data_IF_159986088310
#
_entry.id   IF_159986088310
#
_cell.length_a   1.000
_cell.length_b   1.000
_cell.length_c   1.000
_cell.angle_alpha   90.00
_cell.angle_beta   90.00
_cell.angle_gamma   90.00
#
_symmetry.space_group_name_H-M   'P 1'
#
loop_
_entity.id
_entity.type
_entity.pdbx_description
1 polymer ?
#
# COMPACT_ATOMS: atom_id res chain seq x y z
N UNK A 1 2.13 46.04 28.16
CA UNK A 1 1.48 44.57 28.20
C UNK A 1 1.94 44.12 27.36
N UNK A 2 2.97 43.30 27.24
CA UNK A 2 3.51 42.41 25.77
C UNK A 2 3.21 40.83 26.00
N UNK A 3 2.48 40.72 25.07
CA UNK A 3 1.65 39.04 25.32
C UNK A 3 2.70 38.60 23.88
N UNK A 4 3.25 37.67 24.41
CA UNK A 4 3.96 36.62 23.43
C UNK A 4 3.39 35.22 23.77
N UNK A 5 1.89 35.07 22.39
CA UNK A 5 1.60 33.64 21.85
C UNK A 5 2.46 32.71 21.37
N UNK A 6 3.75 32.41 22.18
CA UNK A 6 4.41 31.05 21.48
C UNK A 6 3.95 30.19 21.53
N UNK A 7 2.45 29.78 20.81
CA UNK A 7 2.25 28.66 20.20
C UNK A 7 3.21 27.47 19.18
N UNK A 8 4.39 26.80 20.75
CA UNK A 8 5.05 25.46 20.14
C UNK A 8 4.62 24.80 19.40
N UNK A 9 3.97 25.14 18.08
CA UNK A 9 3.58 24.06 17.26
C UNK A 9 4.79 23.07 17.03
N UNK A 10 4.20 22.00 17.51
CA UNK A 10 5.31 21.05 17.14
C UNK A 10 5.97 21.31 15.75
N UNK A 11 7.41 21.45 15.88
CA UNK A 11 7.34 21.47 14.19
C UNK A 11 6.97 19.72 13.53
N UNK A 12 6.23 19.95 12.43
CA UNK A 12 5.80 19.04 12.00
C UNK A 12 6.34 18.67 10.72
N UNK A 13 7.70 18.11 11.02
CA UNK A 13 8.48 17.19 10.36
C UNK A 13 8.45 16.42 9.49
N UNK A 14 9.58 16.36 8.80
CA UNK A 14 9.26 15.71 7.15
C UNK A 14 8.34 16.56 6.04
N UNK A 15 7.97 17.77 6.73
CA UNK A 15 6.81 18.05 5.45
C UNK A 15 8.14 19.46 3.99
N UNK A 16 8.71 19.62 4.53
CA UNK A 16 9.62 20.78 3.90
C UNK A 16 10.18 19.85 2.54
N UNK A 17 10.48 18.47 2.35
CA UNK A 17 11.34 17.66 1.36
C UNK A 17 9.96 17.84 0.31
N UNK A 18 9.04 17.15 1.16
CA UNK A 18 7.71 16.77 -0.20
C UNK A 18 7.21 17.79 -0.50
N UNK A 19 6.78 19.15 -0.37
CA UNK A 19 6.64 20.21 -0.63
C UNK A 19 7.81 20.42 -1.80
N UNK A 20 8.76 20.63 -1.41
CA UNK A 20 10.02 20.63 -1.99
C UNK A 20 10.15 19.88 -3.64
N UNK A 21 9.64 18.86 -3.27
CA UNK A 21 10.19 17.28 -4.39
C UNK A 21 8.69 17.85 -5.46
N UNK A 22 7.59 18.01 -4.78
CA UNK A 22 6.17 18.25 -5.53
C UNK A 22 6.52 19.59 -6.58
N UNK A 23 6.55 20.23 -5.55
CA UNK A 23 6.68 21.80 -6.31
C UNK A 23 7.97 21.91 -7.57
N UNK A 24 9.19 21.41 -7.54
CA UNK A 24 10.08 21.15 -8.40
C UNK A 24 9.65 19.66 -9.83
N UNK A 25 8.98 19.06 -9.31
CA UNK A 25 8.47 18.04 -10.06
C UNK A 25 7.57 18.74 -11.66
N UNK A 26 6.48 19.75 -10.80
CA UNK A 26 5.83 20.93 -11.99
C UNK A 26 6.66 21.07 -13.20
N UNK A 27 8.04 21.52 -12.63
CA UNK A 27 9.01 22.17 -13.28
C UNK A 27 9.74 20.97 -14.59
N UNK A 28 9.75 19.87 -14.45
CA UNK A 28 9.97 18.74 -14.82
C UNK A 28 8.66 18.30 -16.26
N UNK A 29 7.69 18.38 -15.72
CA UNK A 29 6.47 18.19 -16.70
C UNK A 29 7.11 18.34 -18.11
N UNK A 30 6.33 17.61 -19.07
CA UNK A 30 6.17 18.14 -20.44
C UNK A 30 4.77 19.25 -20.81
N UNK A 31 5.65 19.81 -22.25
CA UNK A 31 4.97 21.01 -22.25
C UNK A 31 3.20 21.14 -22.79
N UNK A 32 2.57 19.82 -22.59
CA UNK A 32 1.31 19.68 -22.67
C UNK A 32 0.54 19.82 -21.45
N UNK A 33 1.57 19.62 -20.30
CA UNK A 33 0.93 19.30 -18.91
C UNK A 33 1.46 20.55 -17.69
N UNK A 34 2.84 21.36 -18.15
CA UNK A 34 3.33 22.41 -17.76
C UNK A 34 2.53 23.92 -17.28
N UNK A 35 1.69 23.74 -18.49
CA UNK A 35 0.79 25.21 -18.10
C UNK A 35 -0.29 24.78 -17.71
N UNK A 36 -1.27 23.83 -17.23
CA UNK A 36 -2.18 23.21 -16.80
C UNK A 36 -1.25 23.38 -14.61
N UNK A 37 -0.29 22.82 -14.42
CA UNK A 37 0.32 22.63 -13.18
C UNK A 37 0.88 23.11 -12.47
N UNK A 38 1.40 24.55 -13.47
CA UNK A 38 2.18 25.94 -13.12
C UNK A 38 0.93 26.96 -12.35
N UNK A 39 -0.43 26.69 -13.16
CA UNK A 39 -0.85 27.56 -12.65
C UNK A 39 -1.62 26.94 -11.22
N UNK A 40 -1.67 25.96 -10.75
CA UNK A 40 -2.07 25.36 -9.87
C UNK A 40 -0.50 24.76 -8.71
N UNK A 41 0.51 25.50 -8.88
CA UNK A 41 1.97 25.02 -7.96
C UNK A 41 1.58 25.06 -7.28
N UNK A 42 1.23 26.19 -6.38
CA UNK A 42 0.86 26.22 -4.79
C UNK A 42 -0.03 25.39 -3.88
N UNK A 43 -0.86 24.87 -4.95
CA UNK A 43 -2.11 23.76 -4.49
C UNK A 43 -1.11 22.51 -4.52
N UNK A 44 -0.17 22.24 -5.12
CA UNK A 44 0.68 21.06 -5.37
C UNK A 44 1.48 20.95 -4.56
N UNK A 45 1.73 22.17 -4.43
CA UNK A 45 2.71 22.51 -2.90
C UNK A 45 2.37 22.17 -1.78
N UNK A 46 1.45 23.09 -1.14
CA UNK A 46 0.59 22.93 -0.17
C UNK A 46 -0.04 21.54 0.37
N UNK A 47 -0.29 21.27 -0.75
CA UNK A 47 -1.09 19.55 -0.38
C UNK A 47 -0.27 18.06 -0.78
N UNK A 48 0.94 18.64 -0.62
CA UNK A 48 1.92 17.52 -0.82
C UNK A 48 2.31 16.75 0.68
N UNK A 49 1.31 17.33 1.47
CA UNK A 49 1.74 17.03 3.03
C UNK A 49 0.09 16.26 3.50
N UNK A 50 -0.74 16.31 2.85
CA UNK A 50 -1.95 15.57 3.20
C UNK A 50 -2.32 14.32 3.40
N UNK A 51 -1.49 13.54 2.84
CA UNK A 51 -0.92 12.13 3.37
C UNK A 51 -0.90 12.08 4.58
N UNK A 52 -0.01 12.50 5.45
CA UNK A 52 0.89 12.72 6.30
C UNK A 52 -0.36 13.19 7.33
N UNK A 53 -0.77 14.34 6.87
CA UNK A 53 -2.35 14.60 7.98
C UNK A 53 -3.43 13.71 8.17
N UNK A 54 -3.61 12.73 6.98
CA UNK A 54 -4.66 11.31 7.21
C UNK A 54 -3.91 10.52 7.71
N UNK A 55 -2.85 10.21 8.60
CA UNK A 55 -2.48 9.23 9.38
C UNK A 55 -2.92 9.05 10.69
N UNK A 56 -3.67 9.92 11.41
CA UNK A 56 -4.37 10.04 12.26
C UNK A 56 -5.74 10.13 12.31
N UNK A 57 -6.40 10.02 10.94
CA UNK A 57 -7.77 10.30 10.54
C UNK A 57 -8.32 8.88 10.08
N UNK A 58 -7.35 7.62 9.58
CA UNK A 58 -7.56 6.51 9.32
C UNK A 58 -6.67 5.25 9.69
N UNK A 59 -6.67 4.61 10.62
CA UNK A 59 -5.69 3.15 10.42
C UNK A 59 -5.45 2.64 9.00
N UNK A 60 -5.93 3.01 8.10
CA UNK A 60 -5.33 2.54 6.38
C UNK A 60 -3.99 3.27 5.72
N UNK A 61 -4.24 4.67 6.59
CA UNK A 61 -3.54 5.45 5.68
C UNK A 61 -1.93 5.36 6.09
N UNK A 62 -1.26 5.13 7.26
CA UNK A 62 -0.27 5.08 7.92
C UNK A 62 0.55 4.33 6.91
N UNK A 63 0.40 2.48 6.50
CA UNK A 63 0.77 1.51 5.84
C UNK A 63 0.94 1.72 4.56
N UNK A 64 0.25 3.01 4.06
CA UNK A 64 0.59 3.24 2.21
C UNK A 64 2.15 4.22 2.30
N UNK A 65 2.36 5.17 3.21
CA UNK A 65 3.55 5.54 3.72
C UNK A 65 4.96 4.46 3.47
N UNK A 66 5.31 3.47 3.63
CA UNK A 66 6.09 2.34 3.75
C UNK A 66 5.69 1.09 3.24
N UNK A 67 6.95 0.32 3.25
CA UNK A 67 6.78 -1.14 3.17
C UNK A 67 8.30 -1.60 3.65
N UNK A 68 7.78 -2.47 4.87
CA UNK A 68 8.92 -3.09 5.90
C UNK A 68 9.06 -4.60 5.07
N UNK A 69 9.96 -3.86 3.96
CA UNK A 69 10.15 -5.91 2.86
C UNK A 69 11.31 -6.59 3.09
N UNK A 70 12.31 -6.14 4.34
CA UNK A 70 13.12 -6.50 4.91
C UNK A 70 12.48 -7.89 6.13
N UNK A 71 11.03 -7.80 6.22
CA UNK A 71 10.49 -8.68 6.95
C UNK A 71 10.05 -10.11 6.27
N UNK A 72 9.61 -9.47 4.70
CA UNK A 72 9.31 -10.39 3.96
C UNK A 72 10.10 -11.45 3.27
N UNK A 73 11.28 -10.95 3.03
CA UNK A 73 12.33 -11.38 2.93
C UNK A 73 13.68 -10.66 2.48
N UNK A 74 14.81 -11.54 1.31
CA UNK A 74 16.24 -10.88 1.07
C UNK A 74 16.23 -10.51 -0.21
N UNK A 75 16.98 -9.33 -0.41
CA UNK A 75 17.33 -8.60 -1.57
C UNK A 75 17.50 -9.70 -2.86
N UNK A 76 17.12 -9.47 -4.20
CA UNK A 76 16.25 -8.59 -4.46
C UNK A 76 15.07 -8.43 -4.23
N UNK A 77 14.36 -9.39 -2.94
CA UNK A 77 13.22 -9.88 -2.71
C UNK A 77 12.47 -10.37 -3.62
N UNK A 78 12.52 -11.76 -4.70
CA UNK A 78 11.65 -12.63 -4.95
C UNK A 78 10.55 -13.23 -4.50
N UNK A 79 10.23 -13.57 -3.61
CA UNK A 79 9.69 -13.90 -2.50
C UNK A 79 8.16 -12.72 -2.39
N UNK A 80 8.45 -11.59 -2.29
CA UNK A 80 7.43 -11.04 -2.33
C UNK A 80 6.66 -10.54 -3.70
N UNK A 81 5.38 -11.10 -3.74
CA UNK A 81 4.46 -10.81 -5.08
C UNK A 81 4.16 -9.49 -5.47
N UNK A 82 4.44 -8.90 -6.86
CA UNK A 82 4.36 -7.64 -6.94
C UNK A 82 2.94 -7.28 -7.07
N UNK A 83 2.13 -8.18 -7.56
CA UNK A 83 0.59 -7.96 -7.28
C UNK A 83 -0.13 -7.56 -5.67
N UNK A 84 -0.72 -6.94 -5.45
CA UNK A 84 -1.14 -6.86 -4.10
C UNK A 84 -2.24 -7.81 -3.78
N UNK A 85 -2.95 -8.52 -4.61
CA UNK A 85 -4.01 -9.37 -4.36
C UNK A 85 -2.86 -11.11 -4.14
N UNK A 86 -2.03 -11.60 -4.67
CA UNK A 86 -1.40 -12.22 -4.67
C UNK A 86 -0.82 -12.49 -3.04
N UNK A 87 0.08 -10.64 -2.81
CA UNK A 87 0.59 -10.75 -1.83
C UNK A 87 -0.26 -11.09 -0.31
N UNK A 88 -1.12 -10.42 -0.33
CA UNK A 88 -2.58 -10.99 0.31
C UNK A 88 -2.61 -12.35 0.83
N UNK A 89 -3.20 -12.64 -0.47
CA UNK A 89 -3.20 -14.10 -0.68
C UNK A 89 -1.77 -15.02 0.21
N UNK A 90 -1.09 -14.95 -0.67
CA UNK A 90 0.55 -15.70 -0.05
C UNK A 90 0.44 -15.55 1.17
N UNK A 91 0.41 -14.11 1.91
CA UNK A 91 0.45 -14.07 3.55
C UNK A 91 -0.15 -13.60 4.13
N UNK A 92 -1.65 -14.03 4.08
CA UNK A 92 -2.95 -13.93 4.57
C UNK A 92 -2.89 -15.43 5.01
N UNK A 93 -4.15 -15.42 6.47
CA UNK A 93 -4.40 -16.45 6.98
C UNK A 93 -5.95 -17.17 6.61
N UNK A 94 -6.37 -17.85 6.40
CA UNK A 94 -7.95 -18.02 6.20
C UNK A 94 -8.23 -18.96 7.61
N UNK A 95 -9.29 -18.32 8.28
CA UNK A 95 -9.61 -19.15 9.33
C UNK A 95 -11.33 -19.46 9.27
N UNK A 96 -11.60 -20.51 9.74
CA UNK A 96 -12.78 -20.56 10.26
C UNK A 96 -13.45 -21.14 11.18
N UNK A 97 -14.11 -19.93 11.57
CA UNK A 97 -15.21 -19.56 12.85
C UNK A 97 -16.84 -20.26 12.99
N UNK A 98 -16.71 -20.68 14.13
CA UNK A 98 -18.15 -21.56 14.37
C UNK A 98 -18.85 -20.30 15.74
N UNK A 99 -19.58 -20.21 14.97
CA UNK A 99 -20.31 -18.73 15.15
C UNK A 99 -21.08 -19.17 17.23
N UNK A 100 -21.45 -20.56 16.79
CA UNK A 100 -21.91 -21.11 18.76
C UNK A 100 -21.26 -21.49 19.89
N UNK A 101 -20.15 -22.09 19.63
CA UNK A 101 -18.49 -21.74 20.38
C UNK A 101 -17.85 -20.89 20.33
N UNK A 102 -17.70 -19.95 19.17
CA UNK A 102 -16.57 -19.23 19.20
C UNK A 102 -15.02 -19.85 18.50
N UNK A 103 -15.06 -20.91 18.42
CA UNK A 103 -14.01 -21.95 18.53
C UNK A 103 -13.00 -21.12 16.65
N UNK A 104 -12.09 -21.16 17.05
CA UNK A 104 -11.30 -20.41 15.52
C UNK A 104 -11.17 -21.73 15.04
N UNK A 105 -10.23 -22.04 14.08
CA UNK A 105 -9.62 -23.02 13.51
C UNK A 105 -9.31 -22.22 12.26
N UNK A 106 -7.39 -22.39 11.99
CA UNK A 106 -6.56 -22.19 10.96
C UNK A 106 -6.68 -22.61 9.68
N UNK A 107 -6.92 -22.61 8.88
CA UNK A 107 -6.90 -22.81 7.65
C UNK A 107 -6.00 -22.16 6.46
N UNK A 108 -4.88 -23.32 6.59
CA UNK A 108 -3.21 -22.58 5.72
C UNK A 108 -3.85 -23.17 3.79
N UNK A 109 -3.65 -21.74 3.26
CA UNK A 109 -3.86 -22.18 1.91
C UNK A 109 -1.99 -22.59 1.00
N UNK A 110 -2.30 -23.26 -0.25
CA UNK A 110 -1.15 -24.40 -0.28
C UNK A 110 -1.27 -24.16 -2.03
N UNK A 111 -0.80 -23.39 -2.68
CA UNK A 111 -0.54 -23.63 -4.34
C UNK A 111 0.07 -24.67 -4.89
N UNK A 112 -0.70 -25.94 -5.39
CA UNK A 112 -0.11 -26.66 -6.08
C UNK A 112 -0.14 -26.44 -7.42
N UNK A 113 0.96 -27.03 -8.55
CA UNK A 113 1.56 -26.73 -9.41
C UNK A 113 1.47 -28.33 -10.02
N UNK A 114 0.87 -28.20 -11.40
CA UNK A 114 0.87 -29.34 -11.96
C UNK A 114 1.96 -29.15 -12.76
N UNK A 115 2.87 -30.63 -12.67
CA UNK A 115 4.09 -30.45 -13.19
C UNK A 115 3.93 -30.70 -14.65
N UNK A 116 2.81 -31.18 -15.25
CA UNK A 116 2.67 -31.39 -17.31
C UNK A 116 1.79 -30.04 -17.40
N UNK A 117 1.79 -29.61 -16.23
CA UNK A 117 0.84 -28.09 -17.13
C UNK A 117 0.96 -27.15 -15.94
N UNK A 118 2.39 -26.33 -15.95
CA UNK A 118 2.17 -25.24 -14.94
C UNK A 118 1.61 -23.78 -14.85
N UNK A 119 0.69 -23.78 -16.56
CA UNK A 119 -0.34 -22.94 -16.12
C UNK A 119 -1.72 -23.08 -14.78
N UNK A 120 -1.80 -24.64 -15.02
CA UNK A 120 -2.44 -25.48 -13.94
C UNK A 120 -2.31 -25.50 -12.70
N UNK A 121 -2.58 -24.84 -12.08
CA UNK A 121 -2.63 -24.72 -10.72
C UNK A 121 -3.80 -25.04 -9.98
N UNK A 122 -3.76 -25.33 -9.19
CA UNK A 122 -4.62 -25.57 -7.93
C UNK A 122 -3.99 -24.47 -6.39
N UNK A 123 -5.42 -24.43 -5.78
CA UNK A 123 -4.91 -23.82 -4.05
C UNK A 123 -5.15 -24.90 -3.49
N UNK A 124 -4.93 -25.69 -2.56
CA UNK A 124 -5.26 -26.42 -1.26
C UNK A 124 -5.75 -25.91 -0.10
N UNK A 125 -6.75 -25.57 0.63
CA UNK A 125 -7.17 -24.98 1.83
C UNK A 125 -6.74 -26.30 2.54
N UNK A 126 -6.07 -26.28 3.53
CA UNK A 126 -5.61 -27.58 4.56
C UNK A 126 -6.02 -26.65 5.91
N UNK A 127 -6.28 -28.09 6.65
CA UNK A 127 -6.51 -27.90 8.10
C UNK A 127 -5.84 -29.07 8.78
N UNK A 128 -4.04 -28.53 9.27
CA UNK A 128 -3.39 -29.42 9.47
C UNK A 128 -2.96 -30.31 8.19
N UNK A 129 -2.61 -31.29 8.85
CA UNK A 129 -2.25 -31.84 7.61
C UNK A 129 -3.20 -32.55 6.10
N UNK A 130 -3.89 -32.34 6.75
CA UNK A 130 -5.93 -32.83 5.61
C UNK A 130 -5.96 -31.66 4.86
N UNK A 131 -6.24 -31.82 3.20
CA UNK A 131 -6.82 -30.71 2.53
C UNK A 131 -8.15 -30.90 2.85
N UNK A 132 -8.41 -29.78 3.05
CA UNK A 132 -10.18 -29.60 3.60
C UNK A 132 -10.62 -29.30 2.52
N UNK A 133 -10.23 -28.37 1.41
CA UNK A 133 -11.13 -28.39 -0.20
C UNK A 133 -9.79 -27.45 -1.34
N UNK A 134 -9.54 -28.44 -2.28
CA UNK A 134 -9.15 -27.64 -3.44
C UNK A 134 -9.65 -27.61 -4.72
N UNK A 135 -9.32 -26.61 -5.10
CA UNK A 135 -9.90 -25.97 -6.20
C UNK A 135 -9.24 -25.38 -7.40
N UNK A 136 -9.35 -24.65 -8.47
CA UNK A 136 -8.10 -23.93 -9.19
C UNK A 136 -7.71 -22.78 -8.67
N UNK A 137 -6.66 -22.33 -9.14
CA UNK A 137 -6.39 -20.66 -8.43
C UNK A 137 -7.24 -19.99 -8.82
N UNK A 138 -7.63 -19.93 -10.12
CA UNK A 138 -8.54 -18.95 -11.00
C UNK A 138 -10.06 -19.39 -9.78
N UNK A 139 -9.78 -19.81 -9.66
CA UNK A 139 -11.92 -19.76 -8.88
C UNK A 139 -11.52 -19.14 -7.21
N UNK A 140 -10.29 -19.80 -6.63
CA UNK A 140 -10.04 -18.89 -5.48
C UNK A 140 -9.55 -17.39 -5.15
N UNK A 141 -8.56 -17.04 -6.68
CA UNK A 141 -8.89 -15.64 -6.88
C UNK A 141 -9.89 -15.21 -7.25
N UNK A 142 -10.74 -15.29 -7.81
CA UNK A 142 -11.89 -14.66 -8.13
C UNK A 142 -12.75 -14.52 -6.51
N UNK A 143 -13.17 -15.58 -6.13
CA UNK A 143 -13.87 -15.50 -4.90
C UNK A 143 -12.94 -14.55 -3.86
N UNK A 144 -11.48 -14.89 -3.85
CA UNK A 144 -10.99 -13.81 -2.85
C UNK A 144 -11.18 -12.43 -3.25
N UNK A 145 -11.02 -12.09 -4.55
CA UNK A 145 -11.71 -10.68 -4.70
C UNK A 145 -12.68 -10.00 -4.89
N UNK A 146 -14.09 -10.90 -4.94
CA UNK A 146 -15.30 -10.88 -5.12
C UNK A 146 -15.77 -10.04 -3.34
N UNK A 147 -15.10 -11.58 -2.26
CA UNK A 147 -15.61 -11.50 -1.16
C UNK A 147 -15.01 -10.92 0.01
N UNK A 148 -13.77 -11.21 -0.03
CA UNK A 148 -12.80 -10.85 0.97
C UNK A 148 -11.93 -9.58 0.64
N UNK A 149 -11.23 -9.21 -0.66
CA UNK A 149 -10.60 -7.99 -1.52
C UNK A 149 -11.93 -6.57 -1.13
N UNK A 150 -13.10 -6.94 -1.34
CA UNK A 150 -14.11 -5.83 -1.27
C UNK A 150 -14.00 -5.44 0.15
N UNK A 151 -13.50 -5.93 1.01
CA UNK A 151 -14.10 -5.86 2.44
C UNK A 151 -12.69 -5.13 3.06
N UNK A 152 -11.67 -4.74 1.86
CA UNK A 152 -10.47 -4.09 2.56
C UNK A 152 -10.27 -3.12 3.93
N UNK A 153 -11.38 -2.11 3.75
CA UNK A 153 -11.17 -1.28 4.43
C UNK A 153 -12.08 -1.29 5.70
N UNK A 154 -12.54 -2.46 5.79
CA UNK A 154 -13.26 -3.01 7.02
C UNK A 154 -12.63 -3.30 8.38
N UNK A 155 -13.19 -3.66 9.20
CA UNK A 155 -12.44 -3.91 10.74
C UNK A 155 -12.06 -5.88 10.66
N UNK A 156 -13.17 -6.73 9.43
CA UNK A 156 -13.42 -8.17 9.48
C UNK A 156 -13.60 -8.29 8.12
N UNK A 157 -12.88 -9.19 7.88
CA UNK A 157 -13.47 -9.83 5.98
C UNK A 157 -13.99 -11.52 6.41
N UNK A 158 -14.80 -11.32 6.73
CA UNK A 158 -15.78 -12.49 6.78
C UNK A 158 -16.91 -13.01 5.33
N UNK A 159 -16.62 -13.86 5.25
CA UNK A 159 -18.38 -14.62 4.12
C UNK A 159 -18.74 -15.59 5.26
N UNK A 160 -20.05 -15.66 4.61
CA UNK A 160 -21.17 -16.56 4.97
C UNK A 160 -20.89 -17.90 4.26
N UNK A 161 -20.31 -19.34 5.50
CA UNK A 161 -20.37 -20.36 5.07
C UNK A 161 -21.00 -21.13 3.62
N UNK A 162 -22.51 -20.61 3.80
CA UNK A 162 -23.32 -21.10 2.88
C UNK A 162 -22.90 -20.13 1.43
N UNK A 163 -22.44 -19.18 1.18
CA UNK A 163 -21.88 -18.45 0.51
C UNK A 163 -20.82 -19.36 -0.52
N UNK A 164 -20.18 -19.90 0.34
CA UNK A 164 -18.70 -20.37 -0.05
C UNK A 164 -19.42 -22.02 -0.28
N UNK A 165 -19.99 -22.93 0.21
CA UNK A 165 -20.50 -24.11 -0.45
C UNK A 165 -21.63 -23.84 -1.49
N UNK A 166 -21.87 -22.68 -2.07
CA UNK A 166 -23.04 -22.57 -3.32
C UNK A 166 -21.33 -21.98 -4.26
N UNK A 167 -20.91 -21.35 -3.92
CA UNK A 167 -19.98 -20.84 -4.85
C UNK A 167 -18.63 -22.39 -5.62
N UNK A 168 -18.74 -22.97 -4.70
CA UNK A 168 -17.52 -24.41 -4.78
C UNK A 168 -18.38 -25.54 -4.79
N UNK A 169 -19.64 -25.54 -4.69
CA UNK A 169 -20.58 -26.48 -4.90
C UNK A 169 -20.22 -27.98 -3.80
N UNK A 170 -20.52 -27.46 -2.29
CA UNK A 170 -19.17 -28.12 -1.22
C UNK A 170 -20.96 -28.21 -0.07
N UNK A 171 -20.69 -28.78 0.74
CA UNK A 171 -21.56 -29.40 2.06
C UNK A 171 -20.53 -29.11 3.33
N UNK A 172 -20.32 -28.21 3.28
CA UNK A 172 -19.07 -27.69 4.43
C UNK A 172 -19.53 -27.09 5.47
N UNK A 173 -20.59 -26.21 5.14
CA UNK A 173 -21.30 -25.12 5.91
C UNK A 173 -22.62 -25.41 6.22
N UNK A 174 -23.62 -26.43 5.86
CA UNK A 174 -24.14 -26.87 6.13
C UNK A 174 -25.18 -26.28 6.88
N UNK A 175 -24.56 -26.31 7.99
CA UNK A 175 -25.56 -25.93 9.83
C UNK A 175 -25.52 -24.66 9.83
N UNK A 176 -24.86 -23.47 8.50
CA UNK A 176 -24.82 -22.29 8.57
C UNK A 176 -24.64 -21.31 10.07
N UNK A 177 -23.93 -21.87 11.12
CA UNK A 177 -23.13 -21.67 12.38
C UNK A 177 -21.82 -21.11 12.41
N UNK A 178 -21.29 -21.20 10.68
CA UNK A 178 -19.31 -21.02 10.37
C UNK A 178 -19.65 -20.12 9.41
N UNK A 179 -18.51 -19.07 9.63
CA UNK A 179 -18.53 -18.38 8.66
C UNK A 179 -16.84 -18.95 8.60
N UNK A 180 -16.21 -18.28 7.42
CA UNK A 180 -14.71 -18.11 7.10
C UNK A 180 -14.28 -16.63 6.78
N UNK A 181 -13.04 -15.90 7.59
CA UNK A 181 -12.85 -15.31 7.82
C UNK A 181 -11.43 -15.30 7.27
N UNK A 182 -11.27 -14.17 6.37
CA UNK A 182 -10.04 -13.59 5.80
C UNK A 182 -8.86 -12.82 7.12
N UNK A 183 -8.13 -13.31 7.43
CA UNK A 183 -6.58 -12.02 8.34
C UNK A 183 -5.61 -11.38 7.42
N UNK A 184 -5.86 -10.30 7.62
CA UNK A 184 -4.69 -9.68 6.42
C UNK A 184 -3.40 -9.58 7.06
N UNK A 185 -2.72 -10.40 7.49
CA UNK A 185 -1.38 -10.35 7.98
C UNK A 185 -0.18 -10.22 6.94
N UNK A 186 -0.65 -8.62 5.70
CA UNK A 186 0.69 -8.39 4.94
C UNK A 186 0.44 -6.43 5.29
N UNK A 187 -0.70 -6.02 5.25
CA UNK A 187 -0.64 -4.84 4.81
C UNK A 187 -0.10 -4.07 6.01
N UNK A 188 -0.22 -4.48 7.08
CA UNK A 188 0.08 -3.84 8.30
C UNK A 188 1.73 -3.65 8.57
N UNK A 189 2.53 -4.42 7.67
CA UNK A 189 4.50 -4.17 7.31
C UNK A 189 4.42 -3.08 5.65
N UNK A 190 3.42 -2.42 5.39
CA UNK A 190 3.49 -1.63 4.57
C UNK A 190 3.07 -1.41 2.95
N UNK A 191 2.71 -0.95 2.33
CA UNK A 191 1.91 -1.32 1.15
C UNK A 191 2.23 -0.69 0.20
N UNK A 192 3.11 0.53 0.37
CA UNK A 192 3.49 1.63 -0.78
C UNK A 192 3.81 1.20 -2.04
N UNK A 193 4.27 -0.08 -2.36
CA UNK A 193 4.61 -0.11 -4.34
C UNK A 193 2.79 -0.18 -5.01
N UNK A 194 2.64 -0.73 -3.89
CA UNK A 194 1.10 -1.15 -4.32
C UNK A 194 -0.07 -0.18 -4.45
N UNK A 195 0.21 0.55 -3.12
CA UNK A 195 -0.37 2.31 -3.03
C UNK A 195 -0.03 3.14 -4.63
N UNK A 196 1.07 3.24 -4.92
CA UNK A 196 1.77 3.76 -6.51
C UNK A 196 1.02 3.56 -7.07
N UNK A 197 0.63 1.88 -7.39
CA UNK A 197 0.33 1.58 -8.71
C UNK A 197 -1.67 1.86 -8.91
N UNK A 198 -1.99 1.59 -7.45
CA UNK A 198 -3.42 2.14 -7.59
C UNK A 198 -3.26 3.86 -7.79
N UNK A 199 -2.83 4.44 -7.00
CA UNK A 199 -2.62 6.23 -7.53
C UNK A 199 -2.54 6.34 -8.83
N UNK A 200 -1.56 5.61 -9.51
CA UNK A 200 -1.20 5.51 -10.94
C UNK A 200 -2.38 5.77 -12.09
N UNK A 201 -3.16 4.23 -11.34
CA UNK A 201 -4.85 4.34 -12.01
C UNK A 201 -5.74 5.19 -11.82
N UNK A 202 -5.71 5.63 -10.69
CA UNK A 202 -6.57 6.78 -9.86
C UNK A 202 -6.55 7.97 -10.77
N UNK A 203 -5.28 8.51 -11.15
CA UNK A 203 -4.72 9.67 -11.77
C UNK A 203 -5.05 9.85 -13.16
N UNK A 204 -4.69 8.47 -13.33
CA UNK A 204 -4.99 8.01 -15.40
C UNK A 204 -6.41 8.02 -15.32
N UNK A 205 -7.51 7.34 -14.86
CA UNK A 205 -8.73 7.68 -14.53
C UNK A 205 -9.20 9.56 -14.63
N UNK A 206 -8.61 9.77 -13.30
CA UNK A 206 -9.02 11.26 -13.43
C UNK A 206 -8.60 12.07 -14.46
N UNK A 207 -7.74 12.11 -15.34
CA UNK A 207 -7.25 12.58 -16.52
C UNK A 207 -8.20 12.50 -18.03
N UNK A 208 -8.77 11.04 -18.05
CA UNK A 208 -9.37 10.30 -18.80
C UNK A 208 -11.19 10.87 -18.62
N UNK A 209 -11.60 11.25 -17.75
CA UNK A 209 -12.73 11.26 -16.64
C UNK A 209 -12.81 13.14 -16.89
N UNK A 210 -11.88 13.75 -17.82
CA UNK A 210 -11.50 15.53 -17.12
C UNK A 210 -11.27 16.10 -16.16
N UNK A 211 -11.64 15.13 -14.93
CA UNK A 211 -11.44 16.16 -13.62
C UNK A 211 -10.67 16.69 -12.94
N UNK A 212 -10.35 18.12 -13.71
CA UNK A 212 -8.91 18.91 -12.89
C UNK A 212 -9.27 18.91 -11.40
N UNK A 213 -10.43 18.94 -10.46
CA UNK A 213 -9.89 18.94 -9.20
C UNK A 213 -9.41 17.27 -8.52
N UNK A 214 -10.16 16.29 -9.30
CA UNK A 214 -9.29 15.61 -8.51
C UNK A 214 -7.77 15.11 -9.11
N UNK A 215 -7.84 15.37 -10.51
CA UNK A 215 -6.17 15.38 -10.63
C UNK A 215 -5.19 16.00 -9.80
N UNK A 216 -5.34 17.36 -9.33
CA UNK A 216 -4.87 18.30 -8.43
C UNK A 216 -4.51 17.32 -7.35
N UNK A 217 -5.68 17.24 -6.54
CA UNK A 217 -5.74 16.16 -5.47
C UNK A 217 -4.61 14.89 -4.87
N UNK A 218 -5.05 14.05 -6.68
CA UNK A 218 -4.20 13.19 -6.70
C UNK A 218 -2.94 13.22 -7.22
N UNK A 219 -2.43 13.96 -7.67
CA UNK A 219 -0.95 14.55 -8.20
C UNK A 219 -0.77 14.62 -7.00
N UNK A 220 -0.94 15.92 -5.83
CA UNK A 220 -0.16 16.16 -4.99
C UNK A 220 -0.02 14.96 -4.09
N UNK A 221 -0.88 13.90 -3.99
CA UNK A 221 -1.27 12.63 -2.51
C UNK A 221 -0.01 11.92 -3.32
N UNK A 222 0.01 12.11 -4.92
CA UNK A 222 0.99 10.73 -5.44
C UNK A 222 2.43 11.16 -5.59
N UNK A 223 2.38 12.18 -5.67
CA UNK A 223 4.10 13.28 -5.37
C UNK A 223 4.20 12.99 -4.11
N UNK A 224 3.30 12.95 -3.27
CA UNK A 224 3.77 12.89 -1.36
C UNK A 224 4.41 11.17 -1.62
N UNK A 225 3.47 10.38 -1.98
CA UNK A 225 3.77 9.15 -1.69
C UNK A 225 5.41 8.44 -2.50
N UNK A 226 5.52 9.00 -3.71
CA UNK A 226 6.64 9.12 -4.51
C UNK A 226 8.21 9.62 -3.88
N UNK A 227 7.42 10.49 -3.08
CA UNK A 227 8.90 11.41 -2.48
C UNK A 227 9.28 9.81 -1.57
N UNK A 228 8.36 9.52 -0.33
CA UNK A 228 8.08 8.52 0.55
C UNK A 228 9.08 7.50 -0.05
N UNK A 229 8.96 6.99 -1.10
CA UNK A 229 9.50 5.80 -2.20
C UNK A 229 10.78 5.55 -2.38
N UNK A 230 11.29 7.12 -1.79
CA UNK A 230 12.90 7.34 -2.30
C UNK A 230 13.50 7.71 -0.82
N UNK A 231 12.83 7.42 0.17
CA UNK A 231 13.32 7.72 1.34
C UNK A 231 13.67 6.15 1.62
N UNK A 232 14.88 5.79 2.03
CA UNK A 232 15.59 4.44 1.75
C UNK A 232 14.84 3.99 3.49
N UNK A 233 14.37 4.53 4.54
CA UNK A 233 14.42 4.30 5.71
C UNK A 233 13.07 3.70 5.86
N UNK A 234 11.92 4.07 4.75
CA UNK A 234 10.51 3.79 4.90
C UNK A 234 10.63 2.04 3.91
N UNK A 235 11.97 1.48 3.64
CA UNK A 235 11.66 -0.24 2.79
C UNK A 235 12.45 -0.95 4.13
N UNK A 236 12.19 -0.54 5.40
CA UNK A 236 12.85 -1.58 6.63
C UNK A 236 12.37 -1.38 7.98
N UNK A 237 12.21 -2.24 8.51
CA UNK A 237 11.88 -2.83 10.25
C UNK A 237 12.67 -1.70 10.63
N UNK A 238 13.56 -1.55 10.60
CA UNK A 238 14.46 -0.53 11.34
C UNK A 238 14.85 0.40 10.63
N UNK A 239 13.41 1.30 10.28
CA UNK A 239 13.05 2.58 9.94
C UNK A 239 13.43 3.89 10.81
N UNK A 240 13.89 3.98 12.00
CA UNK A 240 13.94 4.78 13.15
C UNK A 240 15.38 4.35 13.59
N UNK A 241 16.10 3.34 13.49
CA UNK A 241 16.83 3.34 14.08
C UNK A 241 16.91 2.35 15.69
N UNK A 242 15.68 1.82 15.93
CA UNK A 242 15.53 1.09 16.97
C UNK A 242 15.54 -0.30 16.95
N UNK A 243 16.34 -0.86 16.53
CA UNK A 243 17.11 -2.46 16.29
C UNK A 243 18.22 -2.04 16.61
N UNK A 244 19.61 -0.78 16.44
CA UNK A 244 20.64 -0.40 16.12
C UNK A 244 21.29 0.50 17.26
N UNK A 245 20.24 1.11 18.36
CA UNK A 245 20.53 1.97 18.91
C UNK A 245 20.69 3.89 18.31
N UNK A 246 20.02 3.57 17.12
CA UNK A 246 20.14 4.85 16.68
C UNK A 246 18.98 5.80 16.11
N UNK A 247 18.06 5.59 17.07
CA UNK A 247 16.68 6.22 17.67
C UNK A 247 16.89 7.62 17.15
N UNK A 248 15.80 7.80 16.04
CA UNK A 248 15.88 9.44 15.69
C UNK A 248 16.51 9.73 14.27
N UNK A 249 17.38 8.69 13.57
CA UNK A 249 17.91 8.72 12.72
C UNK A 249 16.70 9.14 11.27
N UNK A 250 15.21 8.60 11.33
CA UNK A 250 14.14 9.00 11.05
C UNK A 250 14.14 10.22 10.06
N UNK A 251 13.89 10.70 11.39
CA UNK A 251 13.44 12.48 11.90
C UNK A 251 14.39 13.28 11.34
N UNK A 252 15.86 13.02 11.76
CA UNK A 252 17.03 12.93 10.89
C UNK A 252 17.48 13.42 9.75
N UNK A 253 17.08 12.38 8.67
CA UNK A 253 17.00 12.21 7.51
C UNK A 253 16.10 12.73 6.12
N UNK A 254 14.99 12.39 6.60
CA UNK A 254 13.68 13.51 5.99
C UNK A 254 13.75 14.68 6.55
N UNK A 255 13.78 15.46 7.78
CA UNK A 255 13.64 16.72 7.98
C UNK A 255 14.95 17.35 7.99
N UNK A 256 15.90 17.17 9.33
CA UNK A 256 16.71 17.75 9.33
C UNK A 256 17.73 17.67 8.40
N UNK A 257 18.12 17.25 7.30
CA UNK A 257 19.13 17.44 6.48
C UNK A 257 18.49 18.54 5.71
N UNK A 258 17.20 17.81 4.40
CA UNK A 258 16.59 18.79 3.97
C UNK A 258 16.45 20.35 4.53
N UNK A 259 15.95 20.75 5.64
CA UNK A 259 15.84 22.24 5.94
C UNK A 259 17.19 22.50 5.93
N UNK A 260 18.66 22.16 6.26
CA UNK A 260 19.98 22.94 6.28
C UNK A 260 20.36 22.48 5.11
N UNK A 261 20.40 21.65 4.15
CA UNK A 261 21.35 21.82 2.97
C UNK A 261 20.39 21.89 1.45
N UNK A 262 19.01 22.35 1.75
CA UNK A 262 18.62 22.34 0.38
C UNK A 262 18.74 23.04 -0.41
N UNK A 263 18.14 24.14 -0.02
CA UNK A 263 18.70 25.63 -0.84
C UNK A 263 20.41 25.97 -0.62
N UNK A 264 21.47 25.57 -0.67
CA UNK A 264 22.73 25.69 -0.53
C UNK A 264 23.32 24.74 -1.04
N UNK A 265 22.79 23.13 -1.10
CA UNK A 265 23.85 22.15 -1.60
C UNK A 265 23.39 21.91 -2.63
N UNK A 266 22.12 21.48 -3.24
CA UNK A 266 21.27 20.47 -3.38
C UNK A 266 20.71 21.46 -5.04
N UNK A 267 21.14 20.38 -5.79
CA UNK A 267 21.10 20.67 -7.45
C UNK A 267 19.32 19.96 -7.63
N UNK A 268 18.65 20.63 -7.73
CA UNK A 268 16.65 20.46 -7.98
C UNK A 268 16.38 20.89 -9.64
N UNK A 269 17.77 21.01 -10.91
CA UNK A 269 17.76 21.18 -11.77
C UNK A 269 17.63 19.38 -12.95
N UNK A 270 16.72 18.43 -12.91
CA UNK A 270 16.47 17.19 -12.97
C UNK A 270 16.83 16.88 -14.44
N UNK A 271 16.25 17.99 -15.10
CA UNK A 271 15.98 17.92 -16.71
C UNK A 271 14.30 17.33 -16.87
N UNK A 272 13.77 17.28 -18.27
CA UNK A 272 12.49 17.06 -18.19
C UNK A 272 12.46 15.35 -17.61
N UNK A 273 11.04 15.10 -17.45
CA UNK A 273 10.15 13.91 -16.75
C UNK A 273 10.51 12.79 -18.28
N UNK A 274 11.10 11.44 -17.79
CA UNK A 274 10.83 10.46 -18.94
C UNK A 274 9.23 9.38 -18.77
N UNK A 275 9.62 8.51 -20.02
CA UNK A 275 8.03 8.23 -19.70
C UNK A 275 8.45 6.82 -19.20
N UNK A 276 7.80 6.48 -18.55
CA UNK A 276 8.07 4.79 -17.81
C UNK A 276 6.74 3.95 -18.47
N UNK A 277 7.40 2.97 -19.04
CA UNK A 277 6.32 1.95 -19.72
C UNK A 277 6.00 1.16 -19.14
N UNK A 278 6.88 0.68 -18.02
CA UNK A 278 6.48 -0.56 -17.22
C UNK A 278 6.13 0.20 -15.55
N UNK A 279 5.33 0.71 -15.17
CA UNK A 279 5.19 1.32 -13.99
C UNK A 279 5.12 0.52 -12.65
N UNK A 280 4.34 -0.68 -12.78
CA UNK A 280 4.64 -1.86 -11.66
C UNK A 280 6.45 -2.00 -11.60
N UNK A 281 6.74 -2.33 -12.58
CA UNK A 281 8.60 -3.13 -12.34
C UNK A 281 9.16 -1.68 -11.75
N UNK A 282 8.83 -0.90 -12.84
CA UNK A 282 9.45 0.62 -11.65
C UNK A 282 9.51 1.01 -10.02
N UNK A 283 8.43 0.59 -9.93
CA UNK A 283 8.14 0.67 -8.39
C UNK A 283 8.68 0.23 -7.64
N UNK A 284 9.27 -1.34 -8.06
CA UNK A 284 9.97 -2.20 -7.46
C UNK A 284 11.21 -1.94 -7.55
#
# INVERSE_FOLDING_TARGET
MVLSSAHTVKPIWGFYGHKKINRMAVFALPQEMIGFYKKNIEYITEHAVDADKRRYATKHEAVRHYIDIDHWGKIPFPEVPRQFDDALMKYGQLQLIDLTTLDTTNLSLKTVVNEEDRFDSSIEIMNGDQVWHSMKTVAFENFFKAHFKTQFYEDEWIVEGQVYDEIFETDKFVTGNKVLRFEDQFSHQGILPYHLESMFFQLRKAFIDENSEKVLRLSADYGHYIADSHVPLHTTVNYNGQLTDQVGIHAFWESRLPELFAEEKYDFFVGPADYIEQPRKYFW
#
